data_IF_009934372685
#
_entry.id   IF_009934372685
#
_cell.length_a   1.000
_cell.length_b   1.000
_cell.length_c   1.000
_cell.angle_alpha   90.00
_cell.angle_beta   90.00
_cell.angle_gamma   90.00
#
_symmetry.space_group_name_H-M   'P 1'
#
loop_
_entity.id
_entity.type
_entity.pdbx_description
1 polymer ?
#
# COMPACT_ATOMS: atom_id res chain seq x y z
N UNK A 1 -18.77 27.60 17.15
CA UNK A 1 -18.93 27.58 16.26
C UNK A 1 -18.02 27.20 14.69
N UNK A 2 -16.59 26.84 15.14
CA UNK A 2 -15.62 26.19 14.52
C UNK A 2 -16.14 24.84 13.75
N UNK A 3 -16.99 24.12 14.91
CA UNK A 3 -17.16 22.26 14.67
C UNK A 3 -18.82 22.54 13.71
N UNK A 4 -19.30 23.56 13.71
CA UNK A 4 -20.68 23.21 13.06
C UNK A 4 -20.28 23.90 11.56
N UNK A 5 -19.37 24.54 11.10
CA UNK A 5 -19.12 25.01 9.99
C UNK A 5 -18.26 24.10 9.37
N UNK A 6 -17.55 23.04 9.72
CA UNK A 6 -16.93 22.31 9.35
C UNK A 6 -17.43 20.91 9.07
N UNK A 7 -18.98 20.70 9.67
CA UNK A 7 -20.06 19.69 8.84
C UNK A 7 -21.08 19.92 8.19
N UNK A 8 -21.10 21.57 7.85
CA UNK A 8 -21.73 22.18 6.55
C UNK A 8 -21.21 21.78 5.71
N UNK A 9 -19.56 21.95 5.47
CA UNK A 9 -18.85 22.27 4.64
C UNK A 9 -18.71 20.34 3.83
N UNK A 10 -19.26 19.66 4.46
CA UNK A 10 -19.27 18.20 4.14
C UNK A 10 -20.60 17.74 3.63
N UNK A 11 -21.51 18.55 4.04
CA UNK A 11 -22.86 18.57 3.67
C UNK A 11 -22.94 18.50 1.72
N UNK A 12 -22.26 19.50 1.12
CA UNK A 12 -22.02 20.08 -0.07
C UNK A 12 -22.00 19.21 -1.15
N UNK A 13 -20.92 18.06 -0.62
CA UNK A 13 -20.07 17.38 -1.50
C UNK A 13 -21.16 16.14 -1.83
N UNK A 14 -22.14 15.69 -1.61
CA UNK A 14 -22.95 14.82 -1.92
C UNK A 14 -24.18 15.33 -2.45
N UNK A 15 -24.56 16.33 -2.77
CA UNK A 15 -25.54 17.05 -3.66
C UNK A 15 -25.50 17.35 -4.79
N UNK A 16 -24.60 16.71 -5.85
CA UNK A 16 -24.24 16.83 -6.92
C UNK A 16 -24.31 15.74 -7.82
N UNK A 17 -25.36 14.63 -8.05
CA UNK A 17 -25.28 13.93 -8.97
C UNK A 17 -26.41 13.11 -8.91
N UNK A 18 -27.67 14.15 -10.33
CA UNK A 18 -28.95 13.43 -10.50
C UNK A 18 -28.60 13.56 -11.64
N UNK A 19 -28.01 13.02 -12.77
CA UNK A 19 -28.02 13.02 -14.19
C UNK A 19 -27.00 12.02 -14.67
N UNK A 20 -27.38 10.66 -14.80
CA UNK A 20 -26.96 10.09 -16.21
C UNK A 20 -27.61 8.79 -16.09
N UNK A 21 -28.68 8.12 -16.78
CA UNK A 21 -29.50 6.81 -16.79
C UNK A 21 -29.34 6.12 -17.87
N UNK A 22 -28.25 5.80 -18.29
CA UNK A 22 -27.46 5.04 -18.75
C UNK A 22 -25.86 4.74 -18.06
N UNK A 23 -25.40 5.08 -17.15
CA UNK A 23 -24.64 4.15 -15.80
C UNK A 23 -24.46 3.34 -16.33
N UNK A 24 -23.52 2.62 -17.21
CA UNK A 24 -23.21 1.14 -16.51
C UNK A 24 -22.21 0.73 -15.54
N UNK A 25 -22.98 0.07 -14.51
CA UNK A 25 -22.75 -0.24 -13.38
C UNK A 25 -21.48 -0.75 -13.40
N UNK A 26 -20.27 0.02 -12.97
CA UNK A 26 -18.70 -0.57 -12.69
C UNK A 26 -18.46 -0.52 -11.51
N UNK A 27 -17.85 -1.89 -11.20
CA UNK A 27 -16.98 -1.23 -9.62
C UNK A 27 -16.01 -0.17 -9.47
N UNK A 28 -15.92 0.26 -8.04
CA UNK A 28 -14.99 0.42 -7.75
C UNK A 28 -13.55 0.34 -7.74
N UNK A 29 -12.85 1.05 -7.86
CA UNK A 29 -11.31 0.46 -7.53
C UNK A 29 -10.66 0.59 -6.26
N UNK A 30 -10.85 -0.71 -5.80
CA UNK A 30 -10.30 -0.87 -4.35
C UNK A 30 -9.95 -2.21 -4.29
N UNK A 31 -8.33 -1.65 -3.70
CA UNK A 31 -7.30 -2.76 -3.55
C UNK A 31 -6.57 -2.96 -2.42
N UNK A 32 -6.35 -3.81 -1.43
CA UNK A 32 -5.54 -4.19 -0.57
C UNK A 32 -3.95 -4.63 -1.02
N UNK A 33 -2.99 -4.33 -0.54
CA UNK A 33 -1.85 -4.86 -1.09
C UNK A 33 -0.76 -5.29 0.14
N UNK A 34 -0.03 -6.09 0.38
CA UNK A 34 0.98 -6.85 1.23
C UNK A 34 2.53 -6.25 0.08
N UNK A 35 3.69 -5.74 0.69
CA UNK A 35 4.70 -5.51 0.03
C UNK A 35 5.79 -6.42 0.82
N UNK A 36 6.77 -7.29 0.84
CA UNK A 36 8.07 -7.46 1.08
C UNK A 36 9.37 -6.89 0.04
N UNK A 37 10.24 -6.56 0.83
CA UNK A 37 11.53 -6.05 0.31
C UNK A 37 12.57 -5.65 1.37
N UNK A 38 13.42 -4.99 0.85
CA UNK A 38 14.89 -4.36 1.90
C UNK A 38 14.58 -2.92 1.25
N UNK A 39 15.50 -2.11 2.47
CA UNK A 39 14.93 -1.11 2.39
C UNK A 39 16.68 -0.51 3.23
N UNK A 40 17.55 0.29 2.59
CA UNK A 40 18.91 1.03 3.33
C UNK A 40 18.76 2.15 3.17
N UNK A 41 20.07 2.65 3.80
CA UNK A 41 19.96 4.36 4.32
C UNK A 41 20.25 4.43 5.53
N UNK A 42 19.23 5.57 6.63
CA UNK A 42 19.50 5.54 7.88
C UNK A 42 18.66 4.61 8.58
N UNK A 43 17.71 3.70 8.29
CA UNK A 43 16.84 2.53 8.56
C UNK A 43 17.08 1.28 7.15
N UNK A 44 17.50 0.11 7.72
CA UNK A 44 18.29 -0.83 7.05
C UNK A 44 17.81 -1.86 7.59
N UNK A 45 17.43 -2.47 6.56
CA UNK A 45 17.05 -4.10 6.45
C UNK A 45 15.41 -4.52 6.27
N UNK A 46 14.80 -5.87 6.60
CA UNK A 46 13.34 -6.26 5.70
C UNK A 46 12.80 -5.40 5.63
N UNK A 47 11.78 -4.86 4.82
CA UNK A 47 10.83 -4.02 4.77
C UNK A 47 9.71 -4.92 4.31
N UNK A 48 8.50 -5.04 5.72
CA UNK A 48 7.19 -5.61 4.85
C UNK A 48 6.31 -4.64 5.16
N UNK A 49 5.29 -4.53 4.72
CA UNK A 49 3.97 -4.00 4.31
C UNK A 49 2.69 -3.70 4.08
N UNK A 50 1.53 -4.07 4.71
CA UNK A 50 0.49 -3.83 3.92
C UNK A 50 -0.46 -2.53 4.09
N UNK A 51 -1.19 -1.88 2.78
CA UNK A 51 -1.92 -1.00 2.19
C UNK A 51 -3.77 -1.47 1.94
N UNK A 52 -4.01 -0.15 2.08
CA UNK A 52 -5.10 -0.21 1.66
C UNK A 52 -5.22 0.64 0.23
N UNK A 53 -5.63 0.66 -0.85
CA UNK A 53 -5.70 1.46 -1.90
C UNK A 53 -7.38 1.75 -2.31
N UNK A 54 -7.82 3.02 -2.75
CA UNK A 54 -8.44 3.33 -3.34
C UNK A 54 -8.79 4.36 -4.14
N UNK A 55 -9.02 3.94 -5.38
CA UNK A 55 -8.81 5.10 -6.87
C UNK A 55 -10.02 5.68 -7.17
N UNK A 56 -9.97 7.28 -7.08
CA UNK A 56 -11.02 7.85 -7.88
C UNK A 56 -10.91 8.58 -8.83
N UNK A 57 -11.59 8.12 -10.31
CA UNK A 57 -10.87 8.86 -11.57
C UNK A 57 -9.18 8.62 -11.45
N UNK A 58 -8.01 9.12 -11.56
CA UNK A 58 -6.86 8.51 -11.41
C UNK A 58 -5.89 9.13 -10.43
N UNK A 59 -7.03 9.60 -9.47
CA UNK A 59 -6.49 9.96 -8.31
C UNK A 59 -6.19 8.88 -7.11
N UNK A 60 -5.12 8.57 -6.59
CA UNK A 60 -5.16 7.13 -5.45
C UNK A 60 -4.90 7.75 -4.12
N UNK A 61 -6.06 7.12 -2.88
CA UNK A 61 -5.84 7.22 -1.55
C UNK A 61 -4.82 5.99 -1.07
N UNK A 62 -3.81 6.14 -0.62
CA UNK A 62 -3.16 4.85 -0.11
C UNK A 62 -3.14 4.74 1.94
N UNK A 63 -3.50 4.01 2.50
CA UNK A 63 -3.23 3.36 3.64
C UNK A 63 -2.37 2.74 4.26
N UNK A 64 -1.38 3.00 4.46
CA UNK A 64 0.11 1.80 4.34
C UNK A 64 0.47 1.81 5.96
N UNK A 65 0.42 0.54 6.22
CA UNK A 65 1.62 0.32 7.89
C UNK A 65 2.44 -0.19 7.21
N UNK A 66 3.50 -0.20 7.85
CA UNK A 66 5.06 -1.01 7.38
C UNK A 66 5.70 -1.41 8.48
N UNK A 67 6.54 -1.88 8.82
CA UNK A 67 7.70 -2.28 9.50
C UNK A 67 8.99 -3.08 8.60
N UNK A 68 9.66 -2.28 9.48
CA UNK A 68 11.43 -2.24 8.57
C UNK A 68 12.16 -3.23 10.27
N UNK A 69 12.78 -4.03 10.07
CA UNK A 69 13.50 -4.94 11.14
C UNK A 69 14.88 -5.02 10.40
N UNK A 70 15.71 -4.46 11.25
CA UNK A 70 17.35 -4.73 11.30
C UNK A 70 17.83 -6.08 11.38
N UNK A 71 17.82 -7.24 10.49
CA UNK A 71 18.14 -8.56 11.14
C UNK A 71 19.78 -8.66 10.67
N UNK A 72 20.20 -8.90 11.81
CA UNK A 72 21.99 -9.44 12.06
C UNK A 72 21.68 -10.88 12.50
N UNK A 73 22.18 -11.92 11.63
CA UNK A 73 22.56 -13.19 11.47
C UNK A 73 23.73 -13.53 12.48
N UNK A 74 23.79 -13.75 13.82
CA UNK A 74 24.81 -14.10 14.35
C UNK A 74 24.69 -15.95 14.00
N UNK A 75 25.61 -16.13 13.64
CA UNK A 75 26.39 -17.69 13.93
C UNK A 75 26.97 -18.56 14.94
N UNK A 76 26.17 -19.28 15.68
CA UNK A 76 26.06 -19.80 16.94
C UNK A 76 26.26 -21.76 16.61
N UNK A 77 27.63 -22.24 17.03
CA UNK A 77 27.47 -23.64 16.46
C UNK A 77 27.08 -23.91 14.76
N UNK A 78 27.24 -23.26 13.70
CA UNK A 78 26.98 -23.04 12.51
C UNK A 78 25.23 -23.45 12.18
N UNK A 79 24.59 -22.87 13.24
CA UNK A 79 22.87 -22.41 13.13
C UNK A 79 23.65 -20.93 13.01
N UNK A 80 22.17 -20.46 12.02
CA UNK A 80 22.16 -18.92 11.97
C UNK A 80 20.82 -18.60 12.86
N UNK A 81 21.34 -17.54 13.49
CA UNK A 81 20.59 -17.10 14.97
C UNK A 81 19.88 -15.95 14.52
N UNK A 82 18.90 -15.55 13.88
CA UNK A 82 18.55 -13.57 13.66
C UNK A 82 18.41 -13.00 15.50
N UNK A 83 19.37 -11.85 15.08
CA UNK A 83 18.64 -10.86 16.10
C UNK A 83 18.46 -10.18 15.35
N UNK A 84 17.32 -9.40 16.02
CA UNK A 84 16.80 -8.13 16.15
C UNK A 84 17.33 -6.95 16.63
N UNK A 85 18.30 -6.08 15.74
CA UNK A 85 19.01 -5.08 16.54
C UNK A 85 17.77 -3.95 16.46
N UNK A 86 17.12 -3.53 15.25
CA UNK A 86 16.07 -2.37 15.45
C UNK A 86 14.75 -2.92 14.93
N UNK A 87 13.79 -2.25 15.51
CA UNK A 87 12.96 -2.44 14.59
C UNK A 87 11.74 -0.45 14.75
N UNK A 88 11.10 -0.87 13.21
CA UNK A 88 10.79 0.57 12.87
C UNK A 88 8.90 0.29 12.17
N UNK A 89 8.23 0.75 13.10
CA UNK A 89 7.09 0.82 12.88
C UNK A 89 6.20 2.15 12.52
N UNK A 90 5.61 1.95 10.90
CA UNK A 90 5.40 2.91 9.85
C UNK A 90 3.92 3.00 9.75
N UNK A 91 3.16 4.10 10.20
CA UNK A 91 1.65 4.47 9.55
C UNK A 91 1.97 5.69 8.46
N UNK A 92 1.40 5.45 7.45
CA UNK A 92 1.33 6.46 6.19
C UNK A 92 0.16 6.56 5.58
N UNK A 93 -0.01 7.67 5.27
CA UNK A 93 -0.87 8.29 4.56
C UNK A 93 -0.60 8.77 3.22
N UNK A 94 -1.19 8.12 2.13
CA UNK A 94 -0.32 8.86 0.89
C UNK A 94 -1.40 9.19 -0.10
N UNK A 95 -0.94 10.06 -0.95
CA UNK A 95 -2.01 10.96 -2.15
C UNK A 95 -1.31 10.93 -3.35
N UNK A 96 -1.73 10.25 -4.78
CA UNK A 96 -1.09 10.41 -5.40
C UNK A 96 -1.85 9.91 -6.89
N UNK A 97 -1.67 9.36 -8.09
CA UNK A 97 -1.95 9.43 -8.84
C UNK A 97 -1.47 7.74 -9.59
N UNK A 98 -2.16 7.48 -9.98
CA UNK A 98 -2.23 6.14 -10.96
C UNK A 98 -3.12 5.65 -12.04
N UNK A 99 -2.25 5.20 -12.84
CA UNK A 99 -2.73 5.05 -14.47
C UNK A 99 -2.69 3.85 -15.22
N UNK A 100 -3.76 3.33 -15.35
CA UNK A 100 -4.45 2.05 -15.88
C UNK A 100 -4.21 1.69 -17.46
N UNK A 101 -3.54 1.05 -17.61
CA UNK A 101 -3.60 0.89 -19.39
C UNK A 101 -3.84 -1.06 -19.33
N UNK A 102 -5.31 -1.50 -19.56
CA UNK A 102 -5.54 -3.09 -19.80
C UNK A 102 -5.15 -3.65 -18.26
N UNK A 103 -4.11 -4.62 -18.45
CA UNK A 103 -3.39 -5.41 -17.73
C UNK A 103 -2.68 -5.22 -16.79
N UNK A 104 -2.23 -3.64 -16.99
CA UNK A 104 -0.80 -3.03 -16.44
C UNK A 104 -1.21 -1.96 -15.72
N UNK A 105 -0.80 -1.22 -14.92
CA UNK A 105 -0.73 -0.34 -13.82
C UNK A 105 0.47 0.60 -13.39
N UNK A 106 1.20 1.81 -13.41
CA UNK A 106 1.86 2.26 -12.34
C UNK A 106 1.36 3.48 -11.98
N UNK A 107 1.65 3.96 -10.67
CA UNK A 107 1.81 4.88 -9.66
C UNK A 107 2.72 5.97 -9.26
N UNK A 108 2.30 6.81 -8.85
CA UNK A 108 3.39 7.52 -8.19
C UNK A 108 2.67 8.15 -6.77
N UNK A 109 3.15 8.13 -5.44
CA UNK A 109 2.08 8.91 -4.83
C UNK A 109 3.19 9.30 -3.60
N UNK A 110 2.98 10.42 -2.94
CA UNK A 110 3.80 10.72 -1.62
C UNK A 110 2.55 11.20 -0.26
N UNK A 111 2.70 11.54 0.49
CA UNK A 111 2.34 11.84 1.60
C UNK A 111 2.76 12.34 3.39
N UNK A 112 2.12 12.17 4.50
CA UNK A 112 2.82 12.13 5.36
C UNK A 112 2.68 10.79 6.35
N UNK A 113 3.90 10.49 6.84
CA UNK A 113 4.03 8.97 8.41
C UNK A 113 4.08 9.87 9.38
N UNK A 114 3.87 8.51 10.20
CA UNK A 114 4.27 8.53 11.64
C UNK A 114 5.50 7.31 11.58
N UNK A 115 6.19 7.42 12.19
CA UNK A 115 7.39 6.30 12.49
C UNK A 115 7.49 6.16 14.26
N UNK A 116 7.39 5.22 14.15
CA UNK A 116 8.32 4.84 15.97
C UNK A 116 8.91 4.08 15.60
N UNK A 117 10.43 4.01 16.00
CA UNK A 117 11.70 2.77 15.71
C UNK A 117 12.02 2.70 17.13
N UNK A 118 12.23 1.77 18.05
CA UNK A 118 12.68 0.75 18.84
C UNK A 118 14.09 0.55 18.51
N UNK A 119 14.95 1.14 19.42
CA UNK A 119 16.46 0.60 19.39
C UNK A 119 16.72 -0.39 20.69
N UNK A 120 17.00 -1.62 19.65
CA UNK A 120 17.45 -2.93 20.72
C UNK A 120 18.42 -2.87 21.46
N UNK A 121 19.28 -1.91 21.19
CA UNK A 121 20.52 -1.75 22.22
C UNK A 121 20.33 -0.74 23.56
N UNK A 122 19.46 0.06 23.28
CA UNK A 122 19.28 0.94 23.96
C UNK A 122 17.53 0.96 24.78
N UNK A 123 17.32 0.10 24.32
CA UNK A 123 15.60 0.01 24.42
C UNK A 123 14.83 1.16 24.81
N UNK A 124 15.20 2.48 24.34
CA UNK A 124 14.22 3.57 23.25
C UNK A 124 13.49 3.61 22.59
N UNK A 125 12.71 4.00 22.75
CA UNK A 125 11.63 4.14 21.33
C UNK A 125 11.64 5.83 21.07
N UNK A 126 12.12 6.44 20.11
CA UNK A 126 11.72 7.43 18.99
C UNK A 126 10.40 7.32 18.13
N UNK A 127 9.90 8.79 18.06
CA UNK A 127 8.75 8.72 16.93
C UNK A 127 9.20 9.76 16.37
N UNK A 128 8.40 10.38 15.94
CA UNK A 128 8.92 11.06 14.38
C UNK A 128 8.55 11.16 13.11
N UNK A 129 7.76 12.32 12.26
CA UNK A 129 7.34 12.34 11.45
C UNK A 129 7.96 12.06 9.96
N UNK A 130 7.94 11.37 8.89
CA UNK A 130 8.26 12.15 8.15
C UNK A 130 7.38 11.93 6.66
N UNK A 131 7.68 11.99 5.11
CA UNK A 131 7.13 11.91 4.09
C UNK A 131 7.92 11.07 3.58
N UNK A 132 6.46 9.96 3.30
CA UNK A 132 7.00 9.10 2.33
C UNK A 132 6.37 9.60 0.34
N UNK A 133 7.16 8.87 -0.19
CA UNK A 133 7.13 8.74 -1.68
C UNK A 133 7.04 7.10 -1.90
N UNK A 134 6.40 6.71 -2.77
CA UNK A 134 6.15 5.66 -3.63
C UNK A 134 6.15 6.08 -5.27
N UNK A 135 6.71 4.94 -5.75
CA UNK A 135 6.38 4.44 -7.15
C UNK A 135 6.06 3.13 -7.58
N UNK A 136 5.38 3.02 -8.38
CA UNK A 136 5.00 0.98 -8.23
C UNK A 136 4.22 1.03 -9.42
N UNK A 137 4.53 -0.43 -9.89
CA UNK A 137 3.72 -0.78 -10.83
C UNK A 137 3.22 -1.88 -10.39
N UNK A 138 1.99 -2.54 -11.30
CA UNK A 138 0.89 -3.79 -11.31
C UNK A 138 0.48 -4.18 -12.44
N UNK A 139 0.92 -5.74 -12.67
CA UNK A 139 -0.07 -6.71 -13.54
C UNK A 139 -0.57 -7.23 -12.55
N UNK A 140 -1.64 -7.06 -13.69
CA UNK A 140 -3.34 -8.07 -13.28
C UNK A 140 -4.08 -8.33 -14.23
N UNK A 141 -5.25 -8.76 -14.15
CA UNK A 141 -5.96 -9.54 -15.48
C UNK A 141 -6.80 -8.06 -15.93
N UNK A 142 -6.85 -8.43 -17.31
CA UNK A 142 -7.37 -7.26 -18.66
C UNK A 142 -8.89 -7.29 -18.06
N UNK A 143 -9.49 -8.72 -18.08
CA UNK A 143 -10.70 -9.17 -18.08
C UNK A 143 -11.34 -9.84 -17.07
N UNK A 144 -12.80 -9.75 -16.85
CA UNK A 144 -13.17 -10.51 -15.55
C UNK A 144 -12.78 -12.06 -16.01
N UNK A 145 -12.78 -12.50 -14.56
CA UNK A 145 -12.05 -14.44 -14.62
C UNK A 145 -13.00 -14.35 -12.72
N UNK A 146 -13.64 -15.86 -13.13
CA UNK A 146 -13.68 -16.47 -11.83
C UNK A 146 -12.58 -16.56 -10.83
N UNK A 147 -12.86 -16.54 -10.02
CA UNK A 147 -11.78 -16.31 -8.52
C UNK A 147 -11.43 -17.76 -8.50
N UNK A 148 -10.45 -17.93 -8.04
CA UNK A 148 -9.98 -19.55 -7.93
C UNK A 148 -9.18 -19.35 -6.20
N UNK A 149 -9.57 -20.52 -5.89
CA UNK A 149 -9.28 -20.99 -4.75
C UNK A 149 -8.07 -22.08 -4.47
N UNK A 150 -7.68 -22.63 -3.57
CA UNK A 150 -6.86 -23.56 -3.42
C UNK A 150 -5.44 -23.72 -4.35
N UNK A 151 -4.72 -22.72 -4.32
CA UNK A 151 -3.86 -22.61 -5.39
C UNK A 151 -3.69 -21.97 -7.00
N UNK A 152 -5.28 -21.92 -6.62
CA UNK A 152 -5.61 -21.48 -8.46
C UNK A 152 -5.75 -22.76 -9.13
N UNK A 153 -6.37 -23.94 -8.52
CA UNK A 153 -7.21 -25.11 -9.15
C UNK A 153 -8.69 -25.05 -9.00
N UNK A 154 -9.39 -24.47 -8.12
CA UNK A 154 -11.10 -24.31 -8.40
C UNK A 154 -11.35 -23.16 -8.43
N UNK A 155 -12.26 -23.06 -9.70
CA UNK A 155 -12.62 -21.78 -10.17
C UNK A 155 -14.16 -21.39 -9.24
N UNK A 156 -14.42 -20.51 -8.59
CA UNK A 156 -15.25 -19.86 -7.42
C UNK A 156 -16.66 -19.04 -8.23
N UNK A 157 -17.47 -18.92 -8.18
CA UNK A 157 -18.59 -17.69 -8.37
C UNK A 157 -18.66 -17.66 -9.92
N UNK A 158 -18.93 -16.24 -10.21
CA UNK A 158 -19.10 -15.92 -11.70
C UNK A 158 -17.90 -15.06 -11.58
N UNK A 159 -17.88 -14.77 -12.83
CA UNK A 159 -16.71 -13.85 -13.26
C UNK A 159 -16.96 -13.13 -12.66
N UNK A 160 -16.02 -12.38 -11.96
CA UNK A 160 -16.21 -10.98 -11.43
C UNK A 160 -14.13 -10.03 -11.89
N UNK A 161 -14.52 -8.87 -11.65
CA UNK A 161 -13.68 -8.12 -11.83
C UNK A 161 -12.69 -7.96 -10.50
N UNK A 162 -12.68 -9.00 -9.49
CA UNK A 162 -11.55 -8.77 -8.18
C UNK A 162 -11.12 -10.11 -8.42
N UNK A 163 -9.35 -9.63 -8.35
CA UNK A 163 -8.56 -10.34 -8.29
C UNK A 163 -7.23 -10.39 -8.01
N UNK A 164 -6.40 -10.95 -8.32
CA UNK A 164 -5.30 -10.79 -7.64
C UNK A 164 -4.62 -10.10 -8.37
N UNK A 165 -3.17 -9.23 -8.34
CA UNK A 165 -1.93 -8.00 -9.12
C UNK A 165 -0.95 -8.60 -8.38
N UNK A 166 0.45 -8.53 -9.34
CA UNK A 166 1.52 -8.62 -8.91
C UNK A 166 1.99 -7.31 -9.17
N UNK A 167 3.19 -6.80 -8.23
CA UNK A 167 4.46 -5.97 -8.71
C UNK A 167 5.57 -5.38 -8.50
N UNK A 168 6.05 -4.48 -8.70
CA UNK A 168 7.18 -3.96 -8.03
C UNK A 168 6.89 -2.80 -7.39
N UNK A 169 7.38 -2.64 -5.96
CA UNK A 169 7.34 -1.15 -5.60
C UNK A 169 8.83 -0.21 -5.30
N UNK A 170 9.10 0.57 -5.60
CA UNK A 170 10.04 1.88 -5.14
C UNK A 170 9.53 2.49 -4.07
N UNK A 171 9.80 2.46 -3.08
CA UNK A 171 9.78 3.36 -1.78
C UNK A 171 10.77 4.15 -1.15
N UNK A 172 10.44 5.33 -0.75
CA UNK A 172 11.39 6.08 -0.01
C UNK A 172 10.47 6.78 1.36
N UNK A 173 11.25 7.09 2.17
CA UNK A 173 10.78 7.69 3.28
C UNK A 173 11.89 9.01 3.93
N UNK A 174 11.60 10.20 3.71
CA UNK A 174 12.12 11.50 3.59
C UNK A 174 11.78 11.80 5.76
N UNK A 175 12.68 11.42 6.80
CA UNK A 175 12.40 11.32 7.98
C UNK A 175 14.33 11.36 8.76
N UNK A 176 13.57 11.61 10.18
CA UNK A 176 14.76 11.86 11.22
C UNK A 176 15.86 10.49 10.74
N UNK A 177 15.32 9.59 10.28
CA UNK A 177 15.87 8.16 9.80
C UNK A 177 15.59 7.70 8.26
N UNK A 178 15.87 8.76 7.58
CA UNK A 178 15.49 8.55 6.05
C UNK A 178 16.12 6.71 5.23
N UNK A 179 15.06 6.24 4.44
CA UNK A 179 15.68 5.58 3.76
C UNK A 179 14.87 5.16 2.52
N UNK A 180 15.34 4.29 1.62
CA UNK A 180 14.64 4.04 0.14
C UNK A 180 15.01 2.34 0.15
N UNK A 181 13.83 1.76 -0.44
CA UNK A 181 13.54 0.72 -0.83
C UNK A 181 12.68 0.32 -1.82
N UNK A 182 13.14 -1.54 -2.43
CA UNK A 182 12.51 -1.92 -3.42
C UNK A 182 11.79 -3.09 -2.52
N UNK A 183 10.41 -3.49 -3.63
CA UNK A 183 10.01 -4.45 -2.97
C UNK A 183 8.82 -5.26 -4.01
N UNK A 184 8.66 -6.16 -3.82
CA UNK A 184 7.61 -7.07 -4.52
C UNK A 184 6.35 -6.92 -3.51
N UNK A 185 5.31 -6.63 -4.78
CA UNK A 185 3.90 -5.96 -4.51
C UNK A 185 2.92 -7.30 -4.85
N UNK A 186 1.99 -7.65 -3.68
CA UNK A 186 1.03 -8.87 -4.13
C UNK A 186 -0.41 -8.36 -3.73
N UNK A 187 -0.92 -7.82 -4.37
CA UNK A 187 -2.08 -7.43 -4.09
C UNK A 187 -3.96 -8.42 -4.84
N UNK A 188 -5.11 -7.93 -3.65
CA UNK A 188 -5.68 -8.38 -3.79
C UNK A 188 -6.79 -7.43 -3.98
N UNK A 189 -8.20 -7.46 -5.00
CA UNK A 189 -9.25 -6.49 -5.27
C UNK A 189 -9.77 -6.13 -6.44
N UNK A 190 -10.07 -4.77 -6.78
CA UNK A 190 -10.48 -4.47 -8.31
C UNK A 190 -9.67 -2.83 -8.81
N UNK A 191 -8.97 -3.99 -9.59
CA UNK A 191 -7.31 -3.10 -9.58
C UNK A 191 -8.26 -2.36 -10.85
N UNK A 192 -9.09 -2.12 -11.92
CA UNK A 192 -9.98 -1.36 -12.62
C UNK A 192 -11.51 -1.31 -13.11
N UNK A 193 -12.00 -0.29 -13.72
CA UNK A 193 -13.36 -0.37 -13.62
C UNK A 193 -14.13 -1.93 -14.67
N UNK A 194 -14.31 -3.09 -14.63
CA UNK A 194 -14.24 -4.10 -15.30
C UNK A 194 -16.11 -3.47 -15.90
N UNK A 195 -16.31 -3.62 -16.97
CA UNK A 195 -17.29 -3.18 -17.94
C UNK A 195 -18.25 -5.08 -17.59
#
# INVERSE_FOLDING_TARGET
LFSFLFLMSFSFVFSQEKQDSLRVKTNPIFFTGMNLGYVTGGLKGLHASFDINYQLKNNLVTFKYATITDLKIGILFFVPIPKINSATEQFSLLFGKRYVVDGFSYHFSGGISYNSTRDGKIDKRYNYFGFPIEIGTHWFHSKKKRFRVMYGLIPVGKPTGFGRSFGIKLHANIAKKSYVGLGLNLNLGWHKKYK
#
